data_IF_999571888672
#
_entry.id   IF_999571888672
#
_cell.length_a   1.000
_cell.length_b   1.000
_cell.length_c   1.000
_cell.angle_alpha   90.00
_cell.angle_beta   90.00
_cell.angle_gamma   90.00
#
_symmetry.space_group_name_H-M   'P 1'
#
loop_
_entity.id
_entity.type
_entity.pdbx_description
1 polymer ?
#
# COMPACT_ATOMS: atom_id res chain seq x y z
N UNK A 1 -0.75 26.30 10.27
CA UNK A 1 0.11 24.85 10.44
C UNK A 1 0.63 24.39 9.38
N UNK A 2 1.91 24.06 8.70
CA UNK A 2 2.33 23.66 7.49
C UNK A 2 1.85 22.22 7.77
N UNK A 3 1.43 20.98 7.08
CA UNK A 3 1.60 19.59 6.99
C UNK A 3 2.93 19.50 6.70
N UNK A 4 4.00 19.15 7.22
CA UNK A 4 5.24 18.50 7.04
C UNK A 4 4.90 17.36 5.63
N UNK A 5 5.00 17.41 4.36
CA UNK A 5 5.47 16.41 3.69
C UNK A 5 5.67 15.16 4.00
N UNK A 6 5.53 14.54 5.09
CA UNK A 6 6.05 13.12 5.14
C UNK A 6 6.57 12.23 4.03
N UNK A 7 7.87 12.14 3.45
CA UNK A 7 8.30 11.24 2.81
C UNK A 7 8.12 10.14 3.58
N UNK A 8 7.69 9.05 2.52
CA UNK A 8 7.80 7.59 3.19
C UNK A 8 9.02 6.85 3.56
N UNK A 9 9.34 6.35 4.46
CA UNK A 9 10.82 6.11 4.83
C UNK A 9 10.77 4.37 4.07
N UNK A 10 9.26 3.73 4.45
CA UNK A 10 9.51 2.16 3.74
C UNK A 10 8.44 2.41 2.95
N UNK A 11 8.08 1.13 2.35
CA UNK A 11 6.84 0.69 1.72
C UNK A 11 5.40 0.07 2.47
N UNK A 12 5.80 0.37 3.82
CA UNK A 12 4.63 0.05 5.01
C UNK A 12 4.32 1.59 4.89
N UNK A 13 5.16 2.43 5.03
CA UNK A 13 4.84 3.72 5.51
C UNK A 13 3.49 4.38 4.26
N UNK A 14 3.92 3.82 2.94
CA UNK A 14 3.06 3.30 1.68
C UNK A 14 1.45 3.06 1.92
N UNK A 15 2.05 1.68 2.75
CA UNK A 15 0.70 0.87 2.58
C UNK A 15 -0.06 1.41 3.79
N UNK A 16 0.12 2.12 4.70
CA UNK A 16 -1.21 2.52 5.60
C UNK A 16 -1.84 4.32 4.83
N UNK A 17 -1.79 4.31 4.02
CA UNK A 17 -2.22 5.63 3.40
C UNK A 17 -3.13 4.94 2.61
N UNK A 18 -3.05 3.00 1.92
CA UNK A 18 -3.78 2.54 1.25
C UNK A 18 -4.87 1.62 2.08
N UNK A 19 -4.75 2.22 3.54
CA UNK A 19 -6.27 1.41 4.52
C UNK A 19 -7.64 1.10 3.41
N UNK A 20 -7.93 0.18 3.89
CA UNK A 20 -9.86 -0.43 2.72
C UNK A 20 -8.94 -0.17 1.58
N UNK A 21 -7.95 -0.17 0.30
CA UNK A 21 -8.19 -0.31 -0.68
C UNK A 21 -8.04 -2.01 -1.22
N UNK A 22 -7.86 -2.29 -1.93
CA UNK A 22 -7.30 -3.53 -2.93
C UNK A 22 -6.24 -2.75 -4.09
N UNK A 23 -5.11 -3.81 -3.51
CA UNK A 23 -3.85 -3.87 -4.19
C UNK A 23 -3.49 -4.93 -4.47
N UNK A 24 -2.29 -5.34 -5.25
CA UNK A 24 -1.53 -6.26 -5.24
C UNK A 24 -0.11 -6.28 -5.04
N UNK A 25 0.57 -6.88 -4.17
CA UNK A 25 1.60 -7.55 -3.32
C UNK A 25 2.46 -8.07 -4.38
N UNK A 26 3.62 -7.52 -4.78
CA UNK A 26 4.67 -8.33 -5.46
C UNK A 26 5.20 -8.64 -4.08
N UNK A 27 5.97 -10.15 -3.82
CA UNK A 27 6.62 -10.69 -3.16
C UNK A 27 8.29 -10.52 -3.57
N UNK A 28 9.11 -10.40 -2.77
CA UNK A 28 10.41 -11.21 -3.30
C UNK A 28 11.00 -11.85 -3.94
N UNK A 29 9.91 -13.26 -3.60
CA UNK A 29 9.66 -14.79 -4.46
C UNK A 29 9.33 -14.18 -6.19
N UNK A 30 8.55 -12.90 -6.25
CA UNK A 30 8.12 -12.83 -7.77
C UNK A 30 6.84 -12.77 -7.42
N UNK A 31 6.66 -13.82 -6.54
CA UNK A 31 4.85 -13.88 -6.22
C UNK A 31 3.71 -12.82 -6.14
N UNK A 32 2.96 -12.68 -7.04
CA UNK A 32 1.72 -11.70 -6.80
C UNK A 32 0.57 -12.09 -6.19
N UNK A 33 0.06 -11.26 -5.30
CA UNK A 33 -1.04 -11.72 -4.51
C UNK A 33 -2.23 -10.47 -4.04
N UNK A 34 -3.47 -10.22 -5.01
CA UNK A 34 -3.92 -9.19 -4.51
C UNK A 34 -5.06 -9.22 -3.07
N UNK A 35 -4.81 -8.40 -2.84
CA UNK A 35 -5.07 -8.29 -1.27
C UNK A 35 -6.33 -7.09 -1.02
N UNK A 36 -7.09 -6.90 0.20
CA UNK A 36 -7.46 -5.69 0.81
C UNK A 36 -6.67 -5.31 1.54
N UNK A 37 -6.02 -4.03 2.13
CA UNK A 37 -5.57 -3.38 3.47
C UNK A 37 -6.28 -2.87 4.27
N UNK A 38 -6.09 -3.94 5.59
CA UNK A 38 -6.40 -4.00 6.48
C UNK A 38 -5.92 -2.75 7.42
N UNK A 39 -4.93 -3.11 8.02
CA UNK A 39 -3.95 -1.93 8.41
C UNK A 39 -2.53 -2.40 7.96
N UNK A 40 -1.75 -1.48 8.89
CA UNK A 40 -0.23 -1.82 9.35
C UNK A 40 0.41 -1.57 10.45
N UNK A 41 0.52 -2.20 10.81
CA UNK A 41 1.30 -2.72 12.12
C UNK A 41 2.74 -2.81 12.66
N UNK A 42 3.25 -1.56 12.79
CA UNK A 42 4.88 -1.57 13.06
C UNK A 42 5.49 -2.10 11.09
N UNK A 43 6.19 -3.16 11.36
CA UNK A 43 6.67 -3.50 9.66
C UNK A 43 5.69 -4.88 8.90
N UNK A 44 4.19 -4.71 9.64
CA UNK A 44 3.82 -6.13 9.32
C UNK A 44 2.45 -5.34 8.58
N UNK A 45 2.55 -5.75 7.40
CA UNK A 45 0.64 -5.54 6.55
C UNK A 45 -0.36 -6.94 6.87
N UNK A 46 -1.24 -6.05 7.14
CA UNK A 46 -2.53 -6.95 7.73
C UNK A 46 -3.27 -6.38 6.57
N UNK A 47 -3.34 -7.95 6.09
CA UNK A 47 -4.33 -7.62 5.25
C UNK A 47 -5.34 -8.73 5.19
N UNK A 48 -6.41 -8.86 3.45
CA UNK A 48 -7.87 -9.88 3.65
C UNK A 48 -7.44 -10.51 2.38
N UNK A 49 -7.38 -11.67 2.16
CA UNK A 49 -7.38 -12.50 0.86
C UNK A 49 -8.71 -13.73 1.06
N UNK A 50 -9.33 -13.93 0.49
CA UNK A 50 -10.65 -14.69 0.03
C UNK A 50 -11.05 -14.82 1.91
N UNK A 51 -11.74 -13.75 2.42
CA UNK A 51 -12.02 -13.59 3.58
C UNK A 51 -11.00 -14.24 4.88
N UNK A 52 -9.51 -14.20 4.73
CA UNK A 52 -8.97 -14.73 5.42
C UNK A 52 -8.08 -13.32 5.61
N UNK A 53 -7.53 -13.29 7.10
CA UNK A 53 -7.21 -12.84 7.47
C UNK A 53 -5.63 -12.63 7.36
N UNK A 54 -4.08 -11.93 6.13
CA UNK A 54 -3.27 -12.53 6.34
C UNK A 54 -2.13 -11.42 7.08
N UNK A 55 -0.97 -12.15 6.96
CA UNK A 55 -0.31 -11.28 7.58
C UNK A 55 1.11 -11.24 6.81
N UNK A 56 1.27 -10.12 6.78
CA UNK A 56 2.91 -10.18 5.69
C UNK A 56 3.62 -8.93 6.44
N UNK A 57 5.30 -9.46 6.42
CA UNK A 57 6.28 -8.47 6.56
C UNK A 57 7.12 -7.62 5.70
N UNK A 58 6.52 -6.45 5.97
CA UNK A 58 7.20 -5.64 4.84
C UNK A 58 8.25 -5.75 3.99
N UNK A 59 9.53 -6.19 4.88
CA UNK A 59 10.50 -6.59 4.25
C UNK A 59 10.11 -7.69 2.99
N UNK A 60 9.34 -8.40 3.08
CA UNK A 60 9.00 -9.33 2.26
C UNK A 60 8.21 -9.05 0.76
N UNK A 61 7.65 -7.07 0.98
CA UNK A 61 7.34 -7.16 -0.43
C UNK A 61 8.23 -6.32 -0.90
N UNK A 62 8.19 -6.73 -2.43
CA UNK A 62 9.24 -6.08 -3.61
C UNK A 62 8.91 -4.67 -4.06
N UNK A 63 7.66 -4.82 -4.22
CA UNK A 63 6.46 -3.93 -4.82
C UNK A 63 5.05 -3.82 -4.37
N UNK A 64 4.40 -2.61 -4.52
CA UNK A 64 2.68 -2.26 -4.34
C UNK A 64 2.09 -1.96 -5.47
N UNK A 65 1.18 -2.69 -6.21
CA UNK A 65 0.27 -1.92 -7.44
C UNK A 65 -0.91 -1.48 -6.92
N UNK A 66 -1.36 -0.25 -7.09
CA UNK A 66 -3.00 0.21 -6.77
C UNK A 66 -3.19 0.80 -7.94
N UNK A 67 -4.40 -0.02 -8.75
CA UNK A 67 -5.66 0.44 -9.68
C UNK A 67 -6.26 1.60 -8.89
N UNK A 68 -5.41 2.70 -9.15
CA UNK A 68 -6.53 4.16 -8.87
C UNK A 68 -6.22 5.13 -8.65
N UNK A 69 -5.61 6.40 -10.43
CA UNK A 69 -5.44 7.60 -10.32
C UNK A 69 -5.97 8.55 -9.52
N UNK A 70 -7.46 8.49 -8.95
CA UNK A 70 -7.96 9.07 -8.07
C UNK A 70 -7.39 8.90 -6.54
N UNK A 71 -7.52 7.92 -5.98
CA UNK A 71 -7.16 6.83 -4.90
C UNK A 71 -5.61 7.70 -4.79
N UNK A 72 -4.56 7.47 -5.74
CA UNK A 72 -3.68 7.70 -5.50
C UNK A 72 -3.36 9.51 -5.31
N UNK A 73 -3.51 9.91 -6.28
CA UNK A 73 -3.34 11.42 -6.62
C UNK A 73 -4.08 12.36 -5.27
N UNK A 74 -5.06 11.56 -4.41
CA UNK A 74 -6.06 11.88 -3.61
C UNK A 74 -5.03 11.83 -2.12
N UNK A 75 -4.37 10.55 -2.32
CA UNK A 75 -3.79 10.02 -0.80
C UNK A 75 -2.63 10.60 -0.67
N UNK A 76 -1.82 10.92 -2.17
CA UNK A 76 -0.37 11.51 -2.29
C UNK A 76 0.05 12.58 -2.52
N UNK A 77 -1.35 13.40 -2.92
CA UNK A 77 -1.36 15.06 -3.03
C UNK A 77 -0.38 14.91 -4.51
N UNK A 78 -0.84 13.82 -5.25
CA UNK A 78 0.14 13.63 -6.89
C UNK A 78 -1.13 14.62 -7.97
N UNK A 79 -0.47 15.44 -8.21
CA UNK A 79 -1.31 16.04 -9.88
C UNK A 79 -0.74 15.05 -11.03
N UNK A 80 -1.79 14.82 -11.37
CA UNK A 80 -1.62 13.55 -12.54
C UNK A 80 -1.88 14.59 -13.84
N UNK A 81 -1.50 14.98 -14.87
CA UNK A 81 -1.84 15.38 -15.95
C UNK A 81 -1.97 14.46 -16.87
N UNK A 82 -3.10 14.20 -17.29
CA UNK A 82 -3.82 13.79 -18.76
C UNK A 82 -2.79 13.50 -19.58
N UNK A 83 -2.11 12.15 -19.78
CA UNK A 83 -1.52 12.27 -21.08
C UNK A 83 -2.42 11.27 -21.93
#
# INVERSE_FOLDING_TARGET
MSETQHVPDNICDILKKLKDEKIIVMFRSGNKEQVKVVAVEGDVLVATVDKKFIFINCDCICSVIADCIDVISKKFSLQYDNC
#
